data_IF_113524782846
#
_entry.id   IF_113524782846
#
_cell.length_a   1.000
_cell.length_b   1.000
_cell.length_c   1.000
_cell.angle_alpha   90.00
_cell.angle_beta   90.00
_cell.angle_gamma   90.00
#
_symmetry.space_group_name_H-M   'P 1'
#
loop_
_entity.id
_entity.type
_entity.pdbx_description
1 polymer ?
#
# COMPACT_ATOMS: atom_id res chain seq x y z
N UNK A 1 15.47 -13.34 6.81
CA UNK A 1 14.95 -12.42 6.50
C UNK A 1 13.40 -13.06 6.01
N UNK A 2 12.73 -13.70 6.68
CA UNK A 2 11.59 -14.13 6.64
C UNK A 2 10.50 -13.44 7.01
N UNK A 3 10.68 -13.38 8.87
CA UNK A 3 10.17 -12.40 9.84
C UNK A 3 10.21 -10.94 9.23
N UNK A 4 10.86 -10.00 8.98
CA UNK A 4 10.96 -8.79 8.36
C UNK A 4 10.15 -8.75 7.02
N UNK A 5 10.50 -9.81 6.20
CA UNK A 5 9.15 -9.32 4.97
C UNK A 5 7.96 -9.59 4.93
N UNK A 6 7.59 -10.65 6.12
CA UNK A 6 6.25 -10.84 6.59
C UNK A 6 5.94 -10.12 7.36
N UNK A 7 6.74 -9.10 8.35
CA UNK A 7 6.12 -7.95 9.36
C UNK A 7 5.55 -6.88 8.20
N UNK A 8 6.52 -6.30 7.02
CA UNK A 8 6.04 -5.72 6.15
C UNK A 8 4.95 -5.99 5.03
N UNK A 9 4.53 -7.13 4.58
CA UNK A 9 3.74 -7.61 4.00
C UNK A 9 2.48 -7.55 4.83
N UNK A 10 2.58 -8.35 6.06
CA UNK A 10 1.31 -8.18 7.13
C UNK A 10 0.49 -6.93 7.45
N UNK A 11 1.59 -6.01 7.49
CA UNK A 11 1.00 -4.63 8.06
C UNK A 11 0.67 -3.51 6.69
N UNK A 12 1.58 -3.86 5.71
CA UNK A 12 1.39 -3.27 4.50
C UNK A 12 -0.72 -3.78 3.79
N UNK A 13 -0.95 -4.93 4.24
CA UNK A 13 -2.31 -5.61 4.05
C UNK A 13 -3.62 -5.36 4.73
N UNK A 14 -3.01 -5.01 6.30
CA UNK A 14 -3.92 -4.91 7.20
C UNK A 14 -4.96 -3.68 7.28
N UNK A 15 -6.51 -3.89 7.85
CA UNK A 15 -7.00 -3.04 7.89
C UNK A 15 -6.70 -2.12 9.41
N UNK A 16 -5.86 -1.05 9.36
CA UNK A 16 -5.27 -0.76 10.66
C UNK A 16 -6.62 0.11 11.34
N UNK A 17 -7.62 0.67 10.40
CA UNK A 17 -8.63 1.64 11.29
C UNK A 17 -9.86 0.77 11.53
N UNK A 18 -10.35 -0.68 10.81
CA UNK A 18 -11.03 -1.62 11.31
C UNK A 18 -11.13 -2.16 12.84
N UNK A 19 -9.79 -1.98 12.72
CA UNK A 19 -8.94 -3.31 14.23
C UNK A 19 -8.34 -2.18 15.26
N UNK A 20 -8.48 -3.17 16.47
CA UNK A 20 -7.75 -3.03 17.79
C UNK A 20 -6.60 -3.74 17.78
N UNK A 21 -5.44 -3.68 17.76
CA UNK A 21 -4.03 -3.90 17.84
C UNK A 21 -4.15 -4.29 19.50
N UNK A 22 -4.09 -5.46 20.14
CA UNK A 22 -3.90 -5.45 21.44
C UNK A 22 -2.97 -6.30 22.03
N UNK A 23 -1.51 -5.71 22.25
CA UNK A 23 -0.78 -6.78 22.76
C UNK A 23 -0.29 -7.43 24.16
N UNK A 24 -1.71 -7.21 25.17
CA UNK A 24 -2.22 -8.29 26.02
C UNK A 24 -2.61 -9.55 25.35
N UNK A 25 -3.71 -9.61 24.41
CA UNK A 25 -4.48 -10.50 23.68
C UNK A 25 -3.32 -11.32 23.03
N UNK A 26 -2.52 -10.43 22.44
CA UNK A 26 -1.47 -11.15 21.33
C UNK A 26 -1.48 -11.13 20.28
N UNK A 27 -2.92 -10.04 19.54
CA UNK A 27 -3.79 -10.80 18.44
C UNK A 27 -4.56 -9.15 18.44
N UNK A 28 -5.54 -9.55 16.86
CA UNK A 28 -6.11 -8.03 16.54
C UNK A 28 -7.69 -8.47 16.41
N UNK A 29 -7.98 -7.42 17.25
CA UNK A 29 -9.51 -7.38 17.55
C UNK A 29 -10.53 -6.60 16.76
N UNK A 30 -11.65 -6.49 16.51
CA UNK A 30 -12.72 -5.74 15.64
C UNK A 30 -12.45 -4.71 16.46
N UNK A 31 -12.27 -3.25 15.50
CA UNK A 31 -12.24 -1.90 16.21
C UNK A 31 -13.74 -1.66 17.24
N UNK A 32 -13.60 -1.49 18.55
CA UNK A 32 -14.49 -1.07 19.30
C UNK A 32 -15.54 0.34 19.14
N UNK A 33 -16.69 0.01 19.01
CA UNK A 33 -17.80 1.08 18.78
C UNK A 33 -17.38 2.56 19.51
N UNK A 34 -17.86 3.92 18.63
CA UNK A 34 -17.50 4.92 19.47
C UNK A 34 -18.28 5.02 20.90
N UNK A 35 -17.75 5.18 21.56
CA UNK A 35 -18.68 5.48 23.32
C UNK A 35 -18.84 4.33 23.97
N UNK A 36 -17.53 2.96 23.07
CA UNK A 36 -17.62 1.77 24.21
C UNK A 36 -17.22 1.96 25.75
N UNK A 37 -17.80 1.71 27.29
CA UNK A 37 -17.21 1.23 28.49
C UNK A 37 -16.08 1.16 28.44
N UNK A 38 -15.02 2.05 28.96
CA UNK A 38 -13.70 1.67 29.26
C UNK A 38 -12.82 2.71 28.67
N UNK A 39 -12.74 3.67 27.51
CA UNK A 39 -12.30 5.17 27.36
C UNK A 39 -11.36 4.78 26.04
N UNK A 40 -11.23 3.93 26.27
CA UNK A 40 -10.53 3.89 24.50
C UNK A 40 -10.91 4.36 23.67
N UNK A 41 -9.83 5.46 22.90
CA UNK A 41 -10.35 6.36 21.95
C UNK A 41 -10.34 5.72 20.56
N UNK A 42 -10.36 4.77 19.97
CA UNK A 42 -10.18 4.52 18.34
C UNK A 42 -9.71 5.57 17.77
N UNK A 43 -9.01 5.34 16.59
CA UNK A 43 -7.97 6.06 15.68
C UNK A 43 -7.99 5.65 14.53
N UNK A 44 -7.25 6.40 13.28
CA UNK A 44 -6.79 5.76 12.13
C UNK A 44 -6.19 4.41 12.40
N UNK A 45 -5.68 4.55 13.21
CA UNK A 45 -4.74 3.35 13.73
C UNK A 45 -4.80 3.17 15.45
N UNK A 46 -5.44 2.09 15.85
CA UNK A 46 -5.79 1.83 17.18
C UNK A 46 -4.96 0.48 18.43
N UNK A 47 -3.79 0.71 18.72
CA UNK A 47 -2.86 0.13 19.32
C UNK A 47 -2.87 0.27 21.06
N UNK A 48 -3.61 -0.63 21.29
CA UNK A 48 -3.88 -0.87 22.60
C UNK A 48 -1.90 -0.93 23.72
N UNK A 49 -2.33 -0.06 24.75
CA UNK A 49 -1.44 -0.34 25.91
C UNK A 49 -1.56 -1.52 26.33
N UNK A 50 -0.49 -2.43 26.64
CA UNK A 50 -0.55 -3.83 27.50
C UNK A 50 -1.03 -3.13 28.70
N UNK A 51 -0.89 -2.07 29.67
CA UNK A 51 -0.96 -2.41 30.88
C UNK A 51 -2.88 -1.27 31.09
N UNK A 52 -2.44 -0.08 30.49
CA UNK A 52 -3.47 0.70 30.79
C UNK A 52 -4.68 0.89 29.17
N UNK A 53 -5.74 -0.54 29.63
CA UNK A 53 -6.56 -0.71 28.21
C UNK A 53 -7.46 0.44 27.99
N UNK A 54 -7.45 1.53 28.49
CA UNK A 54 -8.18 2.83 27.90
C UNK A 54 -7.21 3.48 27.33
N UNK A 55 -5.71 3.10 27.06
CA UNK A 55 -5.18 4.08 26.53
C UNK A 55 -4.80 3.68 24.88
N UNK A 56 -5.04 4.49 24.01
CA UNK A 56 -4.18 4.07 22.61
C UNK A 56 -3.08 4.82 22.56
N UNK A 57 -1.82 3.99 22.38
CA UNK A 57 -0.74 4.46 22.07
C UNK A 57 -0.13 5.18 20.44
N UNK A 58 -1.45 4.60 19.90
CA UNK A 58 -1.37 5.71 18.76
C UNK A 58 -2.38 6.18 18.19
N UNK A 59 -2.80 7.01 19.52
CA UNK A 59 -3.75 8.23 19.13
C UNK A 59 -3.51 9.34 18.77
N UNK A 60 -2.09 9.49 18.40
CA UNK A 60 -1.94 11.02 17.62
C UNK A 60 -1.59 10.94 16.10
N UNK A 61 -1.33 9.51 15.79
CA UNK A 61 -1.20 8.76 14.33
C UNK A 61 -2.38 9.44 13.59
N UNK A 62 -2.26 10.44 12.56
CA UNK A 62 -2.99 10.94 11.55
C UNK A 62 -3.52 9.49 10.29
N UNK A 63 -4.44 9.72 9.50
CA UNK A 63 -4.80 9.15 8.50
C UNK A 63 -3.55 8.91 7.32
N UNK A 64 -3.11 10.24 7.47
CA UNK A 64 -2.03 11.01 6.29
C UNK A 64 -1.03 9.57 6.91
N UNK A 65 -0.78 9.29 7.97
CA UNK A 65 0.75 8.55 8.39
C UNK A 65 0.44 7.35 8.70
N UNK A 66 -0.47 6.76 8.85
CA UNK A 66 -1.42 5.44 8.87
C UNK A 66 -1.30 5.30 7.16
N UNK A 67 -1.57 6.02 6.59
CA UNK A 67 -1.36 5.68 4.85
C UNK A 67 0.03 5.60 4.29
N UNK A 68 0.96 6.55 4.68
CA UNK A 68 2.19 6.37 4.18
C UNK A 68 2.85 5.62 4.89
N UNK A 69 2.51 4.73 5.96
CA UNK A 69 3.09 4.03 6.87
C UNK A 69 2.52 1.93 5.89
N UNK A 70 1.19 1.80 5.57
CA UNK A 70 1.50 1.10 5.16
C UNK A 70 1.68 0.82 3.79
N UNK A 71 1.68 1.70 2.95
CA UNK A 71 2.40 2.31 1.83
C UNK A 71 3.68 1.75 1.82
N UNK A 72 4.84 2.15 2.64
CA UNK A 72 6.31 1.75 3.21
C UNK A 72 6.26 0.64 3.31
N UNK A 73 5.40 -0.23 3.62
CA UNK A 73 4.92 -1.67 4.18
C UNK A 73 4.89 -2.20 2.66
N UNK A 74 4.27 -2.13 1.92
CA UNK A 74 4.27 -2.45 0.65
C UNK A 74 5.45 -2.67 -0.42
N UNK A 75 5.81 -1.24 -0.13
CA UNK A 75 7.66 -1.23 -0.62
C UNK A 75 8.56 -1.78 -0.36
N UNK A 76 8.16 -1.72 1.19
CA UNK A 76 9.53 -2.76 1.93
C UNK A 76 9.39 -3.89 2.02
N UNK A 77 8.08 -4.77 1.94
CA UNK A 77 8.04 -6.21 1.26
C UNK A 77 8.23 -6.28 0.23
N UNK A 78 7.82 -5.89 -0.76
CA UNK A 78 8.45 -6.08 -2.17
C UNK A 78 9.97 -5.90 -2.35
N UNK A 79 10.52 -4.92 -1.63
CA UNK A 79 12.45 -5.30 -1.87
C UNK A 79 12.71 -6.05 -0.98
N UNK A 80 12.41 -6.45 0.19
CA UNK A 80 12.52 -7.71 0.72
C UNK A 80 12.61 -9.05 0.11
N UNK A 81 12.02 -9.30 -0.62
CA UNK A 81 11.85 -10.62 -1.96
C UNK A 81 12.28 -10.46 -3.01
N UNK A 82 13.34 -9.27 -3.19
CA UNK A 82 14.16 -8.52 -4.44
C UNK A 82 15.30 -9.38 -4.04
N UNK A 83 16.42 -9.38 -5.34
CA UNK A 83 17.50 -9.76 -5.12
C UNK A 83 18.49 -8.71 -4.73
N UNK A 84 18.70 -7.42 -4.67
CA UNK A 84 19.21 -6.70 -3.77
C UNK A 84 19.15 -6.88 -1.92
N UNK A 85 17.99 -7.37 -1.53
CA UNK A 85 17.78 -7.33 -0.37
C UNK A 85 18.86 -8.62 0.02
N UNK A 86 18.19 -10.31 -0.55
CA UNK A 86 18.41 -11.45 -0.35
C UNK A 86 20.20 -11.46 -0.79
N UNK A 87 21.00 -11.25 -1.91
CA UNK A 87 21.92 -11.35 -2.05
C UNK A 87 22.99 -9.99 -2.23
N UNK A 88 23.87 -10.48 -1.57
CA UNK A 88 25.19 -9.57 -1.10
C UNK A 88 25.64 -9.13 -2.31
N UNK A 89 26.12 -7.79 -2.87
CA UNK A 89 26.55 -7.65 -3.49
C UNK A 89 28.18 -7.38 -3.87
N UNK A 90 28.24 -7.77 -4.84
CA UNK A 90 30.02 -8.29 -5.11
C UNK A 90 31.25 -6.64 -5.58
N UNK A 91 30.27 -5.97 -5.47
CA UNK A 91 30.44 -4.21 -5.89
C UNK A 91 30.28 -3.27 -5.10
N UNK A 92 30.40 -3.50 -3.88
CA UNK A 92 30.14 -2.51 -2.81
C UNK A 92 29.03 -1.79 -2.90
N UNK A 93 27.83 -1.60 -3.60
CA UNK A 93 26.71 -1.59 -3.50
C UNK A 93 25.72 -1.58 -2.36
N UNK A 94 24.89 -0.91 -1.69
CA UNK A 94 24.17 -1.18 -0.70
C UNK A 94 23.35 -2.43 -1.06
N UNK A 95 23.04 -3.50 0.54
CA UNK A 95 22.05 -4.22 -0.15
C UNK A 95 21.32 -5.32 1.21
N UNK A 96 20.75 -5.45 1.24
CA UNK A 96 20.31 -6.33 2.36
C UNK A 96 19.39 -5.07 2.88
N UNK A 97 19.82 -5.17 4.42
CA UNK A 97 18.83 -3.92 5.63
C UNK A 97 19.13 -2.51 5.11
N UNK A 98 20.40 -2.64 4.40
CA UNK A 98 20.94 -0.85 3.71
C UNK A 98 20.09 -0.78 3.07
N UNK A 99 19.55 -1.15 2.12
CA UNK A 99 18.16 -0.43 1.33
C UNK A 99 17.03 0.17 1.77
N UNK A 100 16.82 -0.58 2.90
CA UNK A 100 15.53 -0.33 3.87
C UNK A 100 16.26 1.24 4.54
N UNK A 101 17.11 1.43 4.87
CA UNK A 101 17.86 2.33 5.59
C UNK A 101 18.56 3.32 5.01
N UNK A 102 18.41 3.12 3.43
CA UNK A 102 18.21 4.50 2.91
C UNK A 102 17.38 5.81 2.94
N UNK A 103 17.76 7.00 3.11
CA UNK A 103 16.64 7.87 2.79
C UNK A 103 16.14 7.77 1.58
N UNK A 104 14.61 7.98 1.59
CA UNK A 104 13.82 7.58 0.52
C UNK A 104 14.18 8.99 -0.02
N UNK A 105 13.53 8.67 -1.33
CA UNK A 105 14.02 9.71 -2.82
C UNK A 105 13.02 11.56 -2.35
N UNK A 106 13.15 11.31 -1.22
CA UNK A 106 12.19 12.60 -0.85
C UNK A 106 13.07 14.02 -0.57
N UNK A 107 13.84 14.47 -1.69
CA UNK A 107 15.07 14.85 -1.75
C UNK A 107 15.94 15.02 -2.76
N UNK A 108 15.58 14.38 -4.05
CA UNK A 108 16.88 14.14 -5.27
C UNK A 108 15.91 14.85 -6.65
N UNK A 109 16.39 15.10 -7.39
CA UNK A 109 15.52 14.73 -8.95
C UNK A 109 15.12 13.68 -9.16
N UNK A 110 14.21 13.06 -9.14
CA UNK A 110 13.51 11.67 -9.12
C UNK A 110 14.14 11.74 -11.02
N UNK A 111 14.49 10.45 -10.50
CA UNK A 111 14.51 9.37 -12.09
C UNK A 111 13.06 8.93 -12.75
N UNK A 112 12.96 9.59 -14.01
CA UNK A 112 11.64 9.33 -14.35
C UNK A 112 11.01 8.47 -14.25
N UNK A 113 11.33 7.11 -13.85
CA UNK A 113 10.92 5.81 -14.12
C UNK A 113 10.43 5.15 -13.01
N UNK A 114 10.80 5.73 -11.54
CA UNK A 114 10.19 5.23 -10.47
C UNK A 114 8.99 5.42 -9.94
N UNK A 115 7.74 4.05 -10.10
CA UNK A 115 6.55 4.28 -9.84
C UNK A 115 6.81 5.00 -8.11
N UNK A 116 7.34 5.31 -7.32
CA UNK A 116 7.49 6.01 -6.04
C UNK A 116 6.83 7.15 -5.53
N UNK A 117 6.09 7.78 -6.28
CA UNK A 117 5.67 9.19 -6.53
C UNK A 117 4.08 9.29 -6.09
N UNK A 118 3.48 8.12 -5.57
CA UNK A 118 1.96 7.53 -5.61
C UNK A 118 1.47 8.37 -4.14
N UNK A 119 1.35 9.99 -4.49
CA UNK A 119 1.12 10.78 -3.12
C UNK A 119 -0.41 10.61 -2.97
N UNK A 120 -1.10 10.31 -1.89
CA UNK A 120 -1.96 10.25 -1.45
C UNK A 120 -2.78 11.33 -0.97
N UNK A 121 -3.96 11.88 -1.95
CA UNK A 121 -4.54 12.81 -1.95
C UNK A 121 -6.37 12.57 -1.07
N UNK A 122 -6.09 12.96 0.77
CA UNK A 122 -7.18 13.07 0.85
C UNK A 122 -8.72 13.58 0.38
N UNK A 123 -9.49 13.05 -0.04
CA UNK A 123 -11.00 13.18 -1.08
C UNK A 123 -11.74 13.74 0.27
N UNK A 124 -12.47 14.75 -0.25
CA UNK A 124 -13.33 15.16 1.44
C UNK A 124 -14.68 14.68 1.00
N UNK A 125 -14.71 13.34 1.15
CA UNK A 125 -16.03 12.83 1.25
C UNK A 125 -16.44 12.98 2.47
N UNK A 126 -17.90 13.14 2.61
CA UNK A 126 -18.93 13.31 3.74
C UNK A 126 -18.29 12.11 4.76
N UNK A 127 -18.08 12.00 5.98
CA UNK A 127 -18.03 10.80 6.80
C UNK A 127 -19.79 10.07 7.04
N UNK A 128 -19.95 9.02 6.63
CA UNK A 128 -20.84 8.20 6.96
C UNK A 128 -21.53 8.03 8.67
N UNK A 129 -21.69 9.88 9.21
CA UNK A 129 -22.97 9.84 9.90
C UNK A 129 -24.12 9.74 9.22
N UNK A 130 -25.05 8.20 9.88
CA UNK A 130 -26.17 8.16 9.61
C UNK A 130 -26.78 8.34 7.99
N UNK A 131 -27.07 6.42 7.28
CA UNK A 131 -27.34 5.71 6.43
C UNK A 131 -27.16 6.58 4.91
N UNK A 132 -26.20 7.43 4.30
CA UNK A 132 -25.74 8.34 3.45
C UNK A 132 -24.70 8.79 2.80
N UNK A 133 -23.41 7.68 3.02
CA UNK A 133 -22.20 8.05 2.87
C UNK A 133 -21.97 7.70 1.39
N UNK A 134 -21.08 8.30 1.16
CA UNK A 134 -21.03 8.35 -0.69
C UNK A 134 -19.97 6.80 -0.89
N UNK A 135 -20.94 5.98 -1.29
CA UNK A 135 -20.82 4.42 -2.14
C UNK A 135 -19.12 4.69 -2.68
N UNK A 136 -18.35 3.60 -2.11
CA UNK A 136 -16.89 3.85 -2.84
C UNK A 136 -16.77 3.80 -4.28
N UNK A 137 -17.57 3.02 -5.16
CA UNK A 137 -17.84 2.99 -6.62
C UNK A 137 -18.48 4.71 -6.94
N UNK A 138 -18.94 5.08 -6.52
CA UNK A 138 -19.66 6.36 -7.21
C UNK A 138 -18.13 7.51 -6.74
N UNK A 139 -17.54 7.47 -5.77
CA UNK A 139 -16.15 8.11 -5.55
C UNK A 139 -15.17 7.51 -6.65
N UNK A 140 -15.34 6.56 -6.69
CA UNK A 140 -14.21 5.80 -7.98
C UNK A 140 -14.96 6.74 -9.66
N UNK A 141 -15.96 6.49 -9.81
CA UNK A 141 -17.00 7.09 -11.06
C UNK A 141 -16.79 8.37 -11.14
N UNK A 142 -16.93 9.09 -9.86
CA UNK A 142 -16.59 10.56 -10.08
C UNK A 142 -14.96 10.90 -10.60
N UNK A 143 -14.08 10.50 -9.22
CA UNK A 143 -12.36 11.08 -9.87
C UNK A 143 -12.28 9.96 -11.28
N UNK A 144 -12.50 9.20 -11.95
CA UNK A 144 -13.02 8.39 -12.86
C UNK A 144 -13.33 9.73 -13.89
N UNK A 145 -14.49 10.44 -14.14
CA UNK A 145 -15.24 11.30 -14.99
C UNK A 145 -14.10 12.66 -15.06
N UNK A 146 -13.31 12.91 -13.81
CA UNK A 146 -12.89 14.31 -13.61
C UNK A 146 -11.59 13.99 -14.21
N UNK A 147 -10.76 12.99 -14.16
CA UNK A 147 -9.57 12.28 -14.58
C UNK A 147 -9.89 12.46 -16.11
N UNK A 148 -11.10 11.74 -16.68
CA UNK A 148 -11.14 11.50 -17.95
C UNK A 148 -12.00 12.77 -18.86
N UNK A 149 -12.91 13.12 -18.36
CA UNK A 149 -13.82 14.41 -18.88
C UNK A 149 -13.25 15.82 -18.67
N UNK A 150 -12.62 15.88 -17.28
CA UNK A 150 -12.77 17.08 -17.33
C UNK A 150 -10.94 17.51 -17.25
N UNK A 151 -10.18 16.34 -17.20
CA UNK A 151 -8.82 17.08 -17.47
C UNK A 151 -8.01 16.19 -18.63
N UNK A 152 -8.88 15.64 -19.59
CA UNK A 152 -8.48 14.80 -20.36
C UNK A 152 -7.00 14.25 -20.83
N UNK A 153 -7.25 13.12 -18.86
CA UNK A 153 -5.96 11.86 -18.92
C UNK A 153 -6.69 10.78 -19.06
N UNK A 154 -5.56 10.23 -19.98
CA UNK A 154 -5.79 8.35 -20.50
C UNK A 154 -5.67 7.73 -19.38
N UNK A 155 -7.08 7.08 -18.99
CA UNK A 155 -7.12 6.04 -17.62
C UNK A 155 -7.39 5.19 -18.00
N UNK A 156 -5.91 4.07 -18.08
CA UNK A 156 -6.08 2.38 -17.96
C UNK A 156 -6.55 1.61 -16.62
N UNK A 157 -7.24 1.17 -16.32
CA UNK A 157 -7.39 0.16 -15.40
C UNK A 157 -6.41 -1.38 -14.94
N UNK A 158 -5.55 -0.42 -13.92
CA UNK A 158 -4.68 -1.41 -13.47
C UNK A 158 -5.01 -2.91 -12.89
N UNK A 159 -4.82 -3.80 -14.20
CA UNK A 159 -4.51 -5.04 -14.50
C UNK A 159 -5.43 -5.73 -15.34
N UNK A 160 -5.35 -5.32 -16.52
CA UNK A 160 -6.32 -6.45 -17.66
C UNK A 160 -4.82 -7.30 -17.95
N UNK A 161 -4.63 -8.71 -17.55
CA UNK A 161 -4.23 -9.74 -18.03
C UNK A 161 -4.25 -9.88 -19.70
N UNK A 162 -2.70 -8.67 -20.49
CA UNK A 162 -2.57 -8.67 -22.05
C UNK A 162 -2.90 -10.02 -22.43
N UNK A 163 -4.06 -9.91 -23.29
CA UNK A 163 -4.08 -10.76 -24.79
C UNK A 163 -2.49 -10.83 -25.30
N UNK A 164 -1.77 -11.59 -25.45
CA UNK A 164 -0.43 -11.49 -26.13
C UNK A 164 -1.38 -12.59 -27.43
N UNK A 165 -1.71 -11.61 -28.18
CA UNK A 165 -2.20 -12.23 -29.61
C UNK A 165 -1.05 -12.32 -30.51
N UNK A 166 -0.20 -13.88 -30.23
CA UNK A 166 0.67 -14.45 -31.45
C UNK A 166 0.22 -14.34 -32.45
N UNK A 167 0.86 -13.67 -33.97
CA UNK A 167 0.76 -13.73 -34.92
C UNK A 167 1.86 -14.23 -35.51
N UNK A 168 1.92 -15.16 -35.45
CA UNK A 168 2.88 -15.99 -36.20
C UNK A 168 2.73 -15.83 -37.95
N UNK A 169 3.78 -15.22 -38.39
CA UNK A 169 3.73 -15.24 -39.65
C UNK A 169 4.36 -16.48 -40.22
N UNK A 170 3.86 -17.75 -40.81
CA UNK A 170 4.81 -18.50 -41.20
C UNK A 170 6.15 -18.07 -42.37
N UNK A 171 7.44 -17.94 -42.21
CA UNK A 171 8.42 -17.54 -42.95
C UNK A 171 8.41 -18.69 -44.36
N UNK A 172 8.25 -19.03 -45.49
CA UNK A 172 8.18 -20.33 -46.05
C UNK A 172 9.84 -20.35 -46.39
N UNK A 173 10.35 -21.55 -46.00
CA UNK A 173 11.50 -22.71 -45.92
C UNK A 173 11.46 -23.64 -46.59
N UNK A 174 11.86 -24.06 -48.03
CA UNK A 174 11.62 -25.39 -48.82
C UNK A 174 11.43 -25.00 -50.49
N UNK A 175 12.73 -24.54 -51.03
CA UNK A 175 12.98 -25.93 -52.08
C UNK A 175 14.41 -25.42 -52.75
N UNK A 176 15.53 -26.06 -52.73
CA UNK A 176 15.70 -26.68 -53.61
C UNK A 176 16.59 -27.72 -53.67
N UNK A 177 16.83 -28.99 -54.27
CA UNK A 177 17.65 -29.79 -54.99
C UNK A 177 18.30 -30.24 -56.11
N UNK A 178 19.06 -31.10 -55.97
CA UNK A 178 20.23 -30.86 -56.73
C UNK A 178 20.15 -30.61 -58.46
#
# INVERSE_FOLDING_TARGET
ASLLAEFFSYFGTLDLGGLLLSPLEGRALPRPPPGTPGGLRPGPLTLQDPFELSHNVAANVTPRTVSRFVRCCRDAARLCRGPEFLRRSRRGRPWGVMRLLQPGPAGTPADPGSPQGKFLIPVPLRPPEGLGGVPHRDACAAVGFVLTEVLGCGCEPEGAPGEFGVSGAPRGEGESPP
#
